data_IF_968578851518
#
_entry.id   IF_968578851518
#
_cell.length_a   1.000
_cell.length_b   1.000
_cell.length_c   1.000
_cell.angle_alpha   90.00
_cell.angle_beta   90.00
_cell.angle_gamma   90.00
#
_symmetry.space_group_name_H-M   'P 1'
#
loop_
_entity.id
_entity.type
_entity.pdbx_description
1 polymer ?
#
# COMPACT_ATOMS: atom_id res chain seq x y z
N UNK A 1 24.12 5.87 -8.63
CA UNK A 1 23.45 5.12 -9.42
C UNK A 1 23.78 3.63 -8.37
N UNK A 2 22.98 2.87 -8.09
CA UNK A 2 22.64 1.60 -7.51
C UNK A 2 21.94 0.43 -8.60
N UNK A 3 22.53 -0.41 -8.70
CA UNK A 3 22.34 -1.54 -9.64
C UNK A 3 20.90 -2.12 -8.80
N UNK A 4 20.17 -2.26 -9.36
CA UNK A 4 18.96 -2.89 -8.39
C UNK A 4 17.75 -3.83 -9.24
N UNK A 5 17.15 -4.85 -8.19
CA UNK A 5 16.53 -5.72 -9.25
C UNK A 5 15.46 -5.90 -8.05
N UNK A 6 14.09 -5.91 -8.72
CA UNK A 6 12.85 -6.29 -8.25
C UNK A 6 12.11 -7.43 -8.59
N UNK A 7 11.48 -8.63 -7.59
CA UNK A 7 10.69 -10.04 -7.84
C UNK A 7 9.58 -9.27 -7.07
N UNK A 8 8.62 -9.31 -7.69
CA UNK A 8 7.10 -8.87 -6.89
C UNK A 8 5.99 -10.05 -7.38
N UNK A 9 5.44 -10.62 -6.54
CA UNK A 9 4.41 -11.65 -7.31
C UNK A 9 3.23 -11.71 -6.46
N UNK A 10 1.79 -11.26 -6.88
CA UNK A 10 0.54 -11.42 -6.04
C UNK A 10 -0.07 -13.09 -6.89
N UNK A 11 -0.44 -14.13 -5.97
CA UNK A 11 -1.52 -14.53 -6.68
C UNK A 11 -2.66 -14.78 -6.11
N UNK A 12 -3.66 -14.24 -7.00
CA UNK A 12 -5.13 -14.60 -7.18
C UNK A 12 -5.95 -15.75 -7.44
N UNK A 13 -6.85 -16.26 -6.25
CA UNK A 13 -7.11 -17.53 -6.45
C UNK A 13 -8.52 -17.10 -7.64
N UNK A 14 -9.56 -17.81 -7.78
CA UNK A 14 -10.71 -17.66 -8.68
C UNK A 14 -11.85 -17.16 -7.53
N UNK A 15 -11.97 -17.08 -6.55
CA UNK A 15 -12.88 -16.49 -5.65
C UNK A 15 -12.52 -14.62 -5.24
N UNK A 16 -11.32 -14.52 -6.27
CA UNK A 16 -10.76 -13.58 -6.06
C UNK A 16 -10.60 -12.95 -4.28
N UNK A 17 -9.59 -14.09 -4.26
CA UNK A 17 -8.94 -13.44 -2.43
C UNK A 17 -7.35 -13.96 -3.22
N UNK A 18 -6.39 -13.15 -2.31
CA UNK A 18 -5.08 -12.91 -2.48
C UNK A 18 -4.61 -14.58 -1.59
N UNK A 19 -3.81 -15.32 -2.54
CA UNK A 19 -3.46 -16.70 -2.11
C UNK A 19 -2.07 -16.17 -1.61
N UNK A 20 -1.47 -15.29 -1.96
CA UNK A 20 -0.19 -14.87 -1.63
C UNK A 20 0.37 -13.26 -2.34
N UNK A 21 0.61 -12.68 -1.63
CA UNK A 21 1.37 -11.64 -1.81
C UNK A 21 2.88 -10.66 -1.38
N UNK A 22 3.85 -10.80 -2.04
CA UNK A 22 4.78 -10.51 -1.64
C UNK A 22 6.26 -10.19 -3.12
N UNK A 23 7.52 -10.34 -2.07
CA UNK A 23 8.62 -10.51 -3.09
C UNK A 23 10.19 -9.83 -2.56
N UNK A 24 10.91 -9.56 -3.03
CA UNK A 24 12.63 -9.39 -2.61
C UNK A 24 12.86 -7.81 -3.43
N UNK A 25 13.94 -7.21 -2.79
CA UNK A 25 14.10 -6.17 -3.88
C UNK A 25 15.54 -6.39 -3.53
N UNK A 26 16.55 -6.65 -4.25
CA UNK A 26 18.42 -6.80 -4.74
C UNK A 26 18.62 -5.37 -4.79
N UNK A 27 19.88 -4.87 -4.17
CA UNK A 27 20.45 -3.71 -4.41
C UNK A 27 21.99 -3.98 -3.90
N UNK A 28 23.00 -3.66 -5.33
CA UNK A 28 24.02 -4.26 -5.60
C UNK A 28 24.98 -2.73 -4.78
N UNK A 29 25.52 -2.51 -3.14
CA UNK A 29 25.92 -1.64 -2.55
C UNK A 29 27.50 -1.57 -3.36
N UNK A 30 27.84 -0.58 -3.29
CA UNK A 30 28.97 -0.21 -3.63
C UNK A 30 30.36 -1.30 -3.33
N UNK A 31 31.29 -1.87 -3.75
CA UNK A 31 32.46 -2.61 -3.45
C UNK A 31 31.66 -3.81 -3.49
N UNK A 32 30.73 -4.49 -3.70
CA UNK A 32 30.28 -5.88 -4.19
C UNK A 32 30.83 -6.59 -4.94
N UNK A 33 31.73 -7.19 -5.10
CA UNK A 33 32.29 -8.41 -5.96
C UNK A 33 32.03 -9.53 -7.03
N UNK A 34 32.10 -9.20 -8.27
CA UNK A 34 31.72 -9.68 -9.91
C UNK A 34 31.16 -11.44 -9.47
N UNK A 35 31.89 -11.87 -8.59
CA UNK A 35 31.35 -13.17 -8.23
C UNK A 35 29.94 -13.36 -7.20
N UNK A 36 29.82 -12.66 -6.44
CA UNK A 36 28.38 -11.91 -5.68
C UNK A 36 27.58 -11.73 -6.65
N UNK A 37 27.77 -10.16 -7.33
CA UNK A 37 27.00 -10.33 -8.68
C UNK A 37 26.26 -11.66 -9.54
N UNK A 38 27.53 -12.33 -9.94
CA UNK A 38 27.37 -13.12 -10.84
C UNK A 38 26.07 -14.61 -9.96
N UNK A 39 26.57 -14.53 -8.73
CA UNK A 39 25.87 -15.87 -8.02
C UNK A 39 24.66 -15.42 -7.72
N UNK A 40 23.91 -14.44 -7.62
CA UNK A 40 22.47 -13.39 -7.63
C UNK A 40 22.09 -13.65 -8.35
N UNK A 41 22.54 -12.97 -9.63
CA UNK A 41 22.19 -13.31 -11.16
C UNK A 41 21.79 -14.93 -11.32
N UNK A 42 22.68 -15.56 -11.44
CA UNK A 42 22.44 -17.10 -11.45
C UNK A 42 21.27 -17.70 -10.74
N UNK A 43 21.05 -17.38 -9.59
CA UNK A 43 20.03 -17.72 -8.60
C UNK A 43 18.51 -17.49 -8.79
N UNK A 44 18.53 -15.90 -9.55
CA UNK A 44 17.29 -15.37 -10.25
C UNK A 44 16.85 -15.87 -11.03
N UNK A 45 18.00 -16.82 -12.01
CA UNK A 45 17.56 -16.97 -13.52
C UNK A 45 16.89 -18.52 -13.20
N UNK A 46 17.30 -19.01 -12.09
CA UNK A 46 16.85 -20.32 -11.79
C UNK A 46 15.18 -20.76 -11.10
N UNK A 47 14.79 -19.52 -10.90
CA UNK A 47 13.35 -19.70 -10.74
C UNK A 47 12.06 -19.77 -11.81
N UNK A 48 12.46 -21.28 -12.12
CA UNK A 48 11.28 -22.02 -13.34
C UNK A 48 9.83 -21.44 -12.69
N UNK A 49 9.23 -21.37 -11.72
CA UNK A 49 8.86 -21.53 -11.00
C UNK A 49 8.08 -19.56 -10.78
N UNK A 50 7.15 -18.96 -11.50
CA UNK A 50 6.54 -17.78 -11.36
C UNK A 50 6.95 -17.59 -9.28
N UNK A 51 7.36 -16.11 -9.53
CA UNK A 51 7.94 -15.71 -7.97
C UNK A 51 5.93 -15.55 -7.28
N UNK A 52 5.12 -15.24 -7.96
CA UNK A 52 3.67 -15.21 -6.94
C UNK A 52 3.04 -16.80 -6.33
N UNK A 53 3.73 -17.84 -7.45
CA UNK A 53 3.25 -18.69 -6.55
C UNK A 53 4.71 -19.43 -5.80
N UNK A 54 5.73 -19.14 -5.69
CA UNK A 54 7.04 -19.09 -4.55
C UNK A 54 6.18 -18.39 -3.42
N UNK A 55 6.14 -17.14 -3.48
CA UNK A 55 5.13 -16.53 -2.51
C UNK A 55 3.88 -17.12 -1.64
N UNK A 56 3.16 -17.64 -2.52
CA UNK A 56 1.54 -18.33 -2.11
C UNK A 56 2.04 -19.65 -1.51
N UNK A 57 2.63 -20.36 -1.45
CA UNK A 57 3.55 -21.48 -1.45
C UNK A 57 4.48 -20.87 0.11
N UNK A 58 5.01 -20.07 -0.01
CA UNK A 58 5.31 -19.74 1.31
C UNK A 58 5.25 -19.42 2.62
N UNK A 59 5.03 -19.89 3.98
CA UNK A 59 4.00 -19.77 5.39
C UNK A 59 4.96 -18.47 5.96
N UNK A 60 6.02 -18.13 6.06
CA UNK A 60 6.62 -16.82 5.98
C UNK A 60 7.64 -16.09 5.42
N UNK A 61 8.34 -14.91 5.75
CA UNK A 61 8.95 -13.96 5.00
C UNK A 61 10.39 -15.24 5.31
N UNK A 62 10.92 -15.31 6.25
CA UNK A 62 11.81 -16.44 6.25
C UNK A 62 12.17 -17.61 5.07
N UNK A 63 11.26 -18.39 4.75
CA UNK A 63 11.09 -19.58 4.25
C UNK A 63 10.65 -19.06 2.46
N UNK A 64 10.13 -17.20 2.20
CA UNK A 64 10.22 -17.03 0.98
C UNK A 64 11.61 -16.47 0.49
N UNK A 65 12.29 -16.17 1.79
CA UNK A 65 13.69 -15.92 1.34
C UNK A 65 14.30 -17.03 0.72
N UNK A 66 14.50 -18.03 1.89
CA UNK A 66 14.83 -19.50 1.58
C UNK A 66 14.98 -19.19 0.37
N UNK A 67 13.56 -20.05 0.21
CA UNK A 67 13.32 -20.04 -1.01
C UNK A 67 13.91 -19.50 -2.53
N UNK A 68 14.15 -18.62 -2.41
CA UNK A 68 14.69 -17.31 -2.90
C UNK A 68 16.17 -17.37 -3.26
N UNK A 69 17.06 -17.11 -1.86
CA UNK A 69 18.16 -17.28 -1.96
C UNK A 69 18.86 -18.60 -2.29
N UNK A 70 18.02 -19.94 -2.14
CA UNK A 70 18.76 -21.28 -1.65
C UNK A 70 20.15 -20.87 -0.95
N UNK A 71 20.91 -21.58 -1.23
CA UNK A 71 22.33 -21.73 -0.91
C UNK A 71 23.43 -20.57 -0.55
N UNK A 72 22.82 -19.51 -1.31
CA UNK A 72 23.31 -18.10 -1.23
C UNK A 72 23.10 -17.96 0.62
N UNK A 73 24.90 -17.54 0.85
CA UNK A 73 24.57 -16.78 2.55
C UNK A 73 23.87 -15.82 2.69
N UNK A 74 23.00 -15.54 3.73
CA UNK A 74 22.51 -14.36 4.22
C UNK A 74 22.26 -14.36 5.57
N UNK A 75 22.34 -13.07 6.33
CA UNK A 75 21.79 -12.58 7.37
C UNK A 75 20.30 -11.54 7.65
N UNK A 76 19.51 -11.94 8.37
CA UNK A 76 18.74 -11.79 8.93
C UNK A 76 18.73 -10.50 9.85
N UNK A 77 18.69 -8.95 9.47
CA UNK A 77 19.37 -8.02 10.50
C UNK A 77 18.00 -7.58 11.59
N UNK A 78 16.81 -7.70 10.65
CA UNK A 78 15.78 -6.67 11.33
C UNK A 78 14.37 -7.34 10.55
N UNK A 79 13.62 -7.97 11.66
CA UNK A 79 12.00 -7.92 10.91
C UNK A 79 11.11 -6.96 11.38
N UNK A 80 10.11 -5.94 10.35
CA UNK A 80 9.24 -5.39 10.81
C UNK A 80 7.73 -5.74 10.45
N UNK A 81 6.71 -6.02 11.23
CA UNK A 81 5.37 -6.00 10.63
C UNK A 81 4.76 -4.97 10.22
N UNK A 82 3.66 -5.54 8.84
CA UNK A 82 3.34 -4.50 7.76
C UNK A 82 2.31 -4.73 7.64
N UNK A 83 1.47 -3.72 7.52
CA UNK A 83 0.01 -3.57 7.68
C UNK A 83 -0.52 -2.38 6.54
N UNK A 84 -1.40 -2.58 6.35
CA UNK A 84 -2.09 -1.24 5.61
C UNK A 84 -2.82 -0.55 6.66
N UNK A 85 -2.53 0.69 6.68
CA UNK A 85 -2.81 1.92 7.41
C UNK A 85 -3.64 3.18 6.65
N UNK A 86 -4.88 3.42 6.26
CA UNK A 86 -4.95 4.87 6.08
C UNK A 86 -5.91 5.68 7.15
N UNK A 87 -5.11 6.64 7.50
CA UNK A 87 -4.63 7.87 8.24
C UNK A 87 -6.10 9.03 7.97
N UNK A 88 -7.06 8.57 6.97
CA UNK A 88 -8.55 9.29 6.87
C UNK A 88 -8.92 9.73 8.29
N UNK A 89 -10.08 10.53 8.82
CA UNK A 89 -10.92 10.51 9.54
C UNK A 89 -12.02 11.21 9.12
N UNK A 90 -13.38 11.23 9.76
CA UNK A 90 -14.42 12.24 9.32
C UNK A 90 -14.17 13.51 9.11
N UNK A 91 -13.14 14.21 10.70
CA UNK A 91 -12.74 15.60 10.64
C UNK A 91 -11.79 15.64 9.35
N UNK A 92 -10.44 14.73 8.94
CA UNK A 92 -10.02 15.08 7.98
C UNK A 92 -10.75 15.21 6.21
N UNK A 93 -11.60 14.86 6.42
CA UNK A 93 -12.46 14.77 5.02
C UNK A 93 -13.15 15.29 4.90
N UNK A 94 -14.24 16.00 5.78
CA UNK A 94 -14.92 17.18 6.36
C UNK A 94 -13.89 19.08 5.54
N UNK A 95 -13.13 18.80 5.96
CA UNK A 95 -12.03 19.76 5.69
C UNK A 95 -12.15 20.16 3.89
N UNK A 96 -12.57 18.91 3.19
CA UNK A 96 -12.56 18.85 1.68
C UNK A 96 -13.99 19.63 1.26
N UNK A 97 -15.34 19.68 2.27
CA UNK A 97 -16.18 20.17 2.29
C UNK A 97 -16.25 21.66 2.37
N UNK A 98 -15.22 21.81 4.16
CA UNK A 98 -15.04 23.17 4.18
C UNK A 98 -14.07 23.97 2.97
N UNK A 99 -13.51 23.34 2.34
CA UNK A 99 -12.88 23.61 1.01
C UNK A 99 -13.32 24.54 0.08
N UNK A 100 -14.78 23.29 -0.24
CA UNK A 100 -15.62 23.81 -1.41
C UNK A 100 -16.13 25.64 -1.11
N UNK A 101 -16.09 25.97 0.30
CA UNK A 101 -16.76 27.73 0.86
C UNK A 101 -18.47 27.58 0.43
N UNK A 102 -18.57 28.85 1.18
CA UNK A 102 -19.86 28.81 1.01
C UNK A 102 -21.02 28.06 0.02
N UNK A 103 -20.39 29.13 -0.69
CA UNK A 103 -21.40 28.23 -1.78
C UNK A 103 -21.79 27.00 -2.64
N UNK A 104 -20.69 26.37 -2.68
CA UNK A 104 -20.16 25.07 -3.01
C UNK A 104 -21.05 23.98 -1.97
N UNK A 105 -21.10 24.23 -0.50
CA UNK A 105 -21.81 23.88 0.27
C UNK A 105 -23.11 24.10 0.88
N UNK A 106 -23.63 24.99 0.13
CA UNK A 106 -24.93 25.50 -0.28
C UNK A 106 -25.53 24.79 -1.11
N UNK A 107 -25.18 24.65 -2.30
CA UNK A 107 -25.58 23.40 -3.05
C UNK A 107 -25.39 21.79 -2.92
N UNK A 108 -24.07 21.34 -1.86
CA UNK A 108 -24.76 20.05 -1.01
C UNK A 108 -25.34 20.24 -0.01
N UNK A 109 -25.94 21.25 0.86
CA UNK A 109 -27.00 21.10 1.86
C UNK A 109 -28.50 21.05 0.86
N UNK A 110 -28.44 20.96 -0.36
CA UNK A 110 -29.83 20.92 -1.00
C UNK A 110 -30.30 19.50 -1.12
N UNK A 111 -29.41 18.49 -0.95
CA UNK A 111 -29.87 17.44 -1.25
C UNK A 111 -29.70 16.67 0.45
N UNK A 112 -29.61 17.73 1.34
CA UNK A 112 -29.68 17.20 2.91
C UNK A 112 -28.95 16.29 3.69
N UNK A 113 -27.86 15.58 2.51
CA UNK A 113 -26.95 14.33 3.28
C UNK A 113 -25.90 14.50 1.95
N UNK A 114 -24.57 14.29 2.92
CA UNK A 114 -23.80 14.16 1.86
C UNK A 114 -22.33 12.66 1.51
N UNK A 115 -22.06 12.41 0.93
CA UNK A 115 -21.46 11.22 1.34
C UNK A 115 -19.79 11.54 0.81
N UNK A 116 -18.40 11.58 1.64
CA UNK A 116 -17.52 11.41 1.30
C UNK A 116 -16.85 10.40 1.05
N UNK A 117 -15.87 9.75 0.14
CA UNK A 117 -15.62 8.25 0.06
C UNK A 117 -13.50 9.00 -0.11
N UNK A 118 -13.31 7.67 0.73
CA UNK A 118 -11.98 8.37 1.25
C UNK A 118 -11.22 7.27 -0.49
N UNK A 119 -10.86 8.18 -1.17
CA UNK A 119 -9.68 7.73 -2.57
C UNK A 119 -8.68 6.56 -2.34
N UNK A 120 -8.27 6.48 -0.95
CA UNK A 120 -7.18 5.74 -0.57
C UNK A 120 -7.79 4.16 0.14
N UNK A 121 -8.71 4.27 1.06
CA UNK A 121 -9.15 3.17 1.91
C UNK A 121 -10.82 2.53 1.28
N UNK A 122 -11.12 3.63 0.38
CA UNK A 122 -12.61 3.68 0.40
C UNK A 122 -13.39 3.46 1.44
N UNK A 123 -13.08 3.99 2.38
CA UNK A 123 -13.96 4.34 3.42
C UNK A 123 -15.02 5.19 3.42
N UNK A 124 -16.02 5.06 3.57
CA UNK A 124 -17.82 6.13 3.29
C UNK A 124 -17.69 6.86 4.45
N UNK A 125 -17.77 8.30 4.44
CA UNK A 125 -17.93 9.09 5.73
C UNK A 125 -19.47 9.89 4.84
N UNK A 126 -20.40 9.85 6.01
CA UNK A 126 -21.46 10.25 5.71
C UNK A 126 -21.88 11.22 6.87
N UNK A 127 -22.46 11.87 5.94
CA UNK A 127 -22.42 13.60 6.60
C UNK A 127 -24.21 13.67 6.60
N UNK A 128 -24.41 14.12 8.00
CA UNK A 128 -25.80 14.73 8.13
C UNK A 128 -26.42 16.02 8.18
N UNK A 129 -27.58 16.31 7.70
CA UNK A 129 -27.85 17.81 7.42
C UNK A 129 -27.46 18.58 8.34
N UNK A 130 -27.75 18.49 9.76
CA UNK A 130 -27.04 18.82 10.88
C UNK A 130 -25.38 19.48 10.98
N UNK A 131 -24.79 18.28 10.57
CA UNK A 131 -23.36 18.38 10.36
C UNK A 131 -22.83 19.45 9.49
N UNK A 132 -23.87 19.15 8.28
CA UNK A 132 -23.28 19.99 6.94
C UNK A 132 -23.66 22.02 7.51
N UNK A 133 -24.88 21.78 8.19
CA UNK A 133 -25.10 23.45 8.40
C UNK A 133 -23.87 23.71 9.84
N UNK A 134 -23.21 22.97 10.51
CA UNK A 134 -21.84 23.13 11.21
C UNK A 134 -20.84 23.60 10.64
N UNK A 135 -20.68 22.80 9.37
CA UNK A 135 -19.59 22.96 8.21
C UNK A 135 -19.50 24.31 7.58
N UNK A 136 -20.52 24.61 7.32
CA UNK A 136 -21.26 26.11 6.75
C UNK A 136 -21.16 27.07 7.52
N UNK A 137 -21.09 26.95 8.90
CA UNK A 137 -21.38 28.21 9.97
C UNK A 137 -19.89 28.20 10.19
N UNK A 138 -19.39 27.31 10.10
CA UNK A 138 -17.88 27.53 9.99
C UNK A 138 -17.05 28.40 8.99
N UNK A 139 -17.14 27.81 8.08
CA UNK A 139 -16.91 28.54 6.75
C UNK A 139 -17.44 30.27 6.69
N UNK A 140 -18.27 30.32 7.11
CA UNK A 140 -19.41 31.89 7.19
C UNK A 140 -18.17 32.78 8.72
N UNK A 141 -17.89 32.38 9.12
CA UNK A 141 -17.38 32.68 10.81
C UNK A 141 -16.25 33.34 10.16
N UNK A 142 -15.58 32.91 10.05
CA UNK A 142 -14.03 33.14 9.46
C UNK A 142 -13.81 34.08 8.28
N UNK A 143 -14.89 34.75 8.07
CA UNK A 143 -14.73 36.31 7.53
C UNK A 143 -15.48 37.46 8.25
#
# INVERSE_FOLDING_TARGET
>A
QIPSAALLGVLIERDLQVAGAGGLLFQLMPGASEEAIQALENRLAQHDKGISSIVAESASMEELVAALMGDLDYQILEKRPIRFQCTCSKERVSNTLVSLGKDGLREIMEDKQAELICHFCNEHYNFTEAELVELYNQVTKDF
#
